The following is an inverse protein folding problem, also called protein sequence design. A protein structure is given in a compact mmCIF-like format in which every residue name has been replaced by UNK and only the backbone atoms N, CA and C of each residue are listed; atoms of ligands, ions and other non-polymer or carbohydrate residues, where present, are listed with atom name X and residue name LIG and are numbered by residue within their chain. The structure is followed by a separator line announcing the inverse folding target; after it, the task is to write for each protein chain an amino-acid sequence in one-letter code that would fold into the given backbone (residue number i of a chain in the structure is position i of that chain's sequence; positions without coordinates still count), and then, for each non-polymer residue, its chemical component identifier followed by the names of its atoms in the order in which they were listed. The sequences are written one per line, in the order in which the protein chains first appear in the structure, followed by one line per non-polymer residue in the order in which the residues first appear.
data_IF_622491479303
#
_entry.id   IF_622491479303
#
_cell.length_a   1.000
_cell.length_b   1.000
_cell.length_c   1.000
_cell.angle_alpha   90.00
_cell.angle_beta   90.00
_cell.angle_gamma   90.00
#
_symmetry.space_group_name_H-M   'P 1'
#
loop_
_entity.id
_entity.type
_entity.pdbx_description
1 polymer ?
#
# COMPACT_ATOMS: atom_id res chain seq x y z
N UNK A 1 -6.71 18.09 8.14
CA UNK A 1 -6.48 17.93 9.62
C UNK A 1 -6.32 16.72 10.39
N UNK A 2 -5.29 16.04 10.27
CA UNK A 2 -4.93 14.22 11.11
C UNK A 2 -4.46 15.17 12.45
N UNK A 3 -5.11 15.78 13.36
CA UNK A 3 -5.22 15.81 14.59
C UNK A 3 -4.78 14.81 15.20
N UNK A 4 -3.60 13.93 15.22
CA UNK A 4 -3.17 12.46 15.88
C UNK A 4 -3.41 12.64 17.44
N UNK A 5 -4.07 13.35 18.27
CA UNK A 5 -4.15 13.02 19.47
C UNK A 5 -5.65 12.86 20.09
N UNK A 6 -6.25 12.03 19.00
CA UNK A 6 -7.55 10.76 20.00
C UNK A 6 -6.58 10.19 20.64
N UNK A 7 -7.08 9.78 21.79
CA UNK A 7 -6.24 9.14 23.15
C UNK A 7 -6.32 7.41 22.75
N UNK A 8 -5.98 7.03 23.87
CA UNK A 8 -5.84 5.45 23.06
C UNK A 8 -7.54 4.89 23.56
N UNK A 9 -7.92 5.58 24.43
CA UNK A 9 -9.85 5.48 24.75
C UNK A 9 -10.04 5.45 23.34
N UNK A 10 -9.96 6.29 22.45
CA UNK A 10 -10.78 6.33 21.12
C UNK A 10 -10.68 5.19 19.77
N UNK A 11 -9.20 4.43 20.36
CA UNK A 11 -8.38 3.53 19.61
C UNK A 11 -9.50 2.09 20.20
N UNK A 12 -9.15 1.93 21.43
CA UNK A 12 -9.99 0.48 21.99
C UNK A 12 -11.76 0.93 21.36
N UNK A 13 -12.22 2.37 21.42
CA UNK A 13 -13.47 2.25 21.21
C UNK A 13 -14.25 1.85 19.62
N UNK A 14 -12.81 1.89 18.84
CA UNK A 14 -13.40 1.46 17.09
C UNK A 14 -12.59 0.26 17.34
N UNK A 15 -12.03 -0.41 17.63
CA UNK A 15 -11.58 -1.94 17.64
C UNK A 15 -12.87 -2.81 17.90
N UNK A 16 -13.39 -2.05 19.31
CA UNK A 16 -14.40 -2.69 19.84
C UNK A 16 -15.55 -2.81 19.04
N UNK A 17 -16.08 -1.40 18.58
CA UNK A 17 -17.10 -1.18 17.39
C UNK A 17 -16.63 -1.35 16.01
N UNK A 18 -15.49 -2.29 15.49
CA UNK A 18 -15.71 -2.69 14.40
C UNK A 18 -15.71 -4.05 14.55
N UNK A 19 -15.51 -4.74 15.48
CA UNK A 19 -15.75 -6.30 15.69
C UNK A 19 -16.92 -6.30 16.20
N UNK A 20 -17.97 -5.68 16.97
CA UNK A 20 -19.44 -5.76 16.72
C UNK A 20 -20.14 -6.06 15.43
N UNK A 21 -19.47 -5.25 14.44
CA UNK A 21 -20.23 -4.80 13.52
C UNK A 21 -18.87 -5.58 11.71
N UNK A 22 -18.50 -6.80 12.39
CA UNK A 22 -17.92 -7.21 11.29
C UNK A 22 -17.48 -6.81 10.32
N UNK A 23 -16.75 -5.31 11.21
CA UNK A 23 -15.87 -4.63 9.73
C UNK A 23 -14.36 -4.58 9.92
N UNK A 24 -14.14 -3.98 9.07
CA UNK A 24 -12.37 -3.92 8.73
C UNK A 24 -12.24 -2.56 9.55
N UNK A 25 -10.43 -2.28 9.64
CA UNK A 25 -10.25 -1.10 9.78
C UNK A 25 -9.01 -0.92 8.89
N UNK A 26 -9.58 0.59 8.21
CA UNK A 26 -8.77 1.47 7.39
C UNK A 26 -7.87 2.70 7.96
N UNK A 27 -6.82 2.55 8.06
CA UNK A 27 -5.77 3.79 9.03
C UNK A 27 -4.58 4.22 8.55
N UNK A 28 -3.89 5.69 8.67
CA UNK A 28 -2.63 5.55 8.46
C UNK A 28 -1.97 4.84 9.56
N UNK A 29 -0.53 4.84 8.70
CA UNK A 29 0.32 4.29 9.42
C UNK A 29 1.64 3.85 9.99
N UNK A 30 2.81 4.76 9.97
CA UNK A 30 4.16 4.53 9.71
C UNK A 30 4.20 4.99 8.98
N UNK A 31 3.63 6.41 8.66
CA UNK A 31 3.62 7.33 7.07
C UNK A 31 5.07 8.58 7.24
N UNK A 32 5.01 9.22 8.35
CA UNK A 32 6.58 9.74 8.63
C UNK A 32 7.48 9.48 9.59
N UNK A 33 8.66 9.82 9.68
CA UNK A 33 9.34 9.50 10.31
C UNK A 33 9.60 10.33 12.21
N UNK A 34 8.68 11.22 11.85
CA UNK A 34 8.11 11.50 12.93
C UNK A 34 6.41 11.50 13.83
N UNK A 35 6.27 10.54 12.99
CA UNK A 35 5.42 10.21 13.66
C UNK A 35 5.30 8.55 14.58
N UNK A 36 6.53 7.99 13.38
CA UNK A 36 7.08 6.99 14.39
C UNK A 36 8.23 7.11 15.91
N UNK A 37 8.88 8.59 15.90
CA UNK A 37 9.58 9.02 16.74
C UNK A 37 8.80 9.48 18.03
N UNK A 38 7.95 10.05 17.44
CA UNK A 38 6.83 10.51 19.22
C UNK A 38 5.97 9.45 19.22
N UNK A 39 5.68 8.19 18.81
CA UNK A 39 4.89 7.14 19.02
C UNK A 39 6.34 6.76 19.74
N UNK A 40 7.52 6.25 19.79
CA UNK A 40 8.41 6.04 20.29
C UNK A 40 8.72 6.49 21.66
N UNK A 41 8.89 7.90 21.72
CA UNK A 41 8.74 8.56 22.53
C UNK A 41 7.84 8.56 23.83
N UNK A 42 6.71 8.44 23.77
CA UNK A 42 5.54 8.59 23.85
C UNK A 42 4.94 6.86 24.67
N UNK A 43 5.10 5.98 24.04
CA UNK A 43 4.84 4.97 24.23
C UNK A 43 5.91 3.95 24.48
N UNK A 44 7.02 4.23 24.38
CA UNK A 44 8.21 3.15 23.90
C UNK A 44 8.13 1.73 23.14
N UNK A 45 7.02 2.72 22.08
CA UNK A 45 7.16 1.23 20.85
C UNK A 45 6.74 1.88 19.54
N UNK A 46 7.08 0.85 18.67
CA UNK A 46 6.44 1.65 17.30
C UNK A 46 4.78 1.75 17.33
N UNK A 47 4.46 2.64 15.90
CA UNK A 47 3.10 2.58 16.35
C UNK A 47 2.42 1.24 15.66
N UNK A 48 3.40 0.18 14.76
CA UNK A 48 3.08 -1.20 14.21
C UNK A 48 2.64 -1.68 15.70
N UNK A 49 3.49 -1.98 16.98
CA UNK A 49 3.82 -2.62 18.08
C UNK A 49 2.66 -2.14 18.66
N UNK A 50 2.60 -0.83 19.09
CA UNK A 50 1.76 0.09 19.84
C UNK A 50 0.29 -0.50 19.15
N UNK A 51 -0.41 -0.86 18.21
CA UNK A 51 -1.59 -1.25 17.60
C UNK A 51 -1.32 -2.58 17.77
N UNK A 52 -0.88 -3.41 17.46
CA UNK A 52 -0.34 -4.61 18.00
C UNK A 52 -1.23 -4.99 18.92
N UNK A 53 -0.45 -4.51 20.22
CA UNK A 53 -0.97 -4.22 21.99
C UNK A 53 -2.17 -4.11 21.98
N UNK A 54 -3.22 -3.06 20.99
CA UNK A 54 -3.63 -2.88 21.16
C UNK A 54 -5.48 -3.64 20.72
N UNK A 55 -4.51 -4.98 19.97
CA UNK A 55 -5.57 -6.14 19.44
C UNK A 55 -6.24 -5.27 17.94
N UNK A 56 -5.43 -4.22 17.35
CA UNK A 56 -5.95 -3.69 16.67
C UNK A 56 -5.97 -4.74 14.83
N UNK A 57 -5.17 -5.32 15.03
CA UNK A 57 -5.05 -5.90 14.08
C UNK A 57 -5.82 -6.71 14.01
N UNK A 58 -6.66 -8.04 14.53
CA UNK A 58 -7.50 -8.51 15.10
C UNK A 58 -8.93 -8.75 14.20
N UNK A 59 -9.48 -7.57 14.07
CA UNK A 59 -10.06 -7.52 12.95
C UNK A 59 -10.24 -7.05 11.82
N UNK A 60 -9.38 -7.70 11.19
CA UNK A 60 -8.73 -6.94 9.89
C UNK A 60 -7.95 -5.59 9.83
N UNK A 61 -7.06 -5.81 9.03
CA UNK A 61 -6.76 -4.56 8.84
C UNK A 61 -6.02 -3.81 7.26
N UNK A 62 -6.16 -2.75 7.10
CA UNK A 62 -5.35 -2.15 5.63
C UNK A 62 -4.97 -1.10 6.54
N UNK A 63 -3.83 -1.05 6.36
CA UNK A 63 -2.89 0.17 6.64
C UNK A 63 -2.23 0.49 5.56
N UNK A 64 -2.60 2.34 5.43
CA UNK A 64 -1.50 2.65 4.26
C UNK A 64 -0.50 3.22 4.92
N UNK A 65 0.41 3.53 3.76
CA UNK A 65 1.36 3.77 3.54
C UNK A 65 2.65 3.26 4.29
N UNK A 66 2.98 2.92 5.67
CA UNK A 66 3.83 1.98 5.92
C UNK A 66 5.00 2.04 5.66
N UNK A 67 5.69 3.48 5.76
CA UNK A 67 6.82 4.17 4.76
C UNK A 67 7.98 3.52 5.68
N UNK A 68 7.87 3.79 7.05
CA UNK A 68 8.69 3.86 8.57
C UNK A 68 8.83 2.58 9.36
N UNK A 69 8.69 1.66 8.64
CA UNK A 69 8.68 0.18 8.93
C UNK A 69 9.30 -0.62 9.47
N UNK A 70 10.03 -1.01 10.44
CA UNK A 70 11.74 -1.99 10.74
C UNK A 70 10.88 -3.49 10.45
N UNK A 71 11.93 -4.25 10.23
CA UNK A 71 11.96 -5.29 10.23
C UNK A 71 10.79 -6.25 11.07
N UNK A 72 11.39 -5.86 12.46
CA UNK A 72 9.95 -6.83 13.67
C UNK A 72 8.62 -6.17 13.02
N UNK A 73 8.45 -4.93 12.79
CA UNK A 73 7.37 -4.74 12.42
C UNK A 73 6.65 -5.08 11.06
N UNK A 74 7.67 -5.34 10.08
CA UNK A 74 7.41 -6.49 8.96
C UNK A 74 6.92 -7.47 9.61
N UNK A 75 7.53 -8.26 10.32
CA UNK A 75 6.92 -9.60 11.17
C UNK A 75 6.04 -9.93 11.70
N UNK A 76 5.37 -8.88 12.63
CA UNK A 76 4.23 -8.63 13.38
C UNK A 76 3.01 -8.39 12.13
N UNK A 77 3.20 -7.50 11.13
CA UNK A 77 2.37 -7.04 10.09
C UNK A 77 1.59 -8.79 9.52
N UNK A 78 3.27 -9.38 8.96
CA UNK A 78 2.98 -10.74 8.30
C UNK A 78 2.31 -11.47 9.20
N UNK A 79 2.60 -12.12 10.72
CA UNK A 79 1.81 -12.85 11.22
C UNK A 79 0.46 -12.15 11.59
N UNK A 80 0.09 -10.82 11.78
CA UNK A 80 -1.06 -10.22 11.53
C UNK A 80 -2.16 -10.37 10.29
N UNK A 81 -1.31 -10.46 9.05
CA UNK A 81 -1.95 -10.64 8.19
C UNK A 81 -2.76 -9.02 7.59
N UNK A 82 -1.63 -7.92 8.25
CA UNK A 82 -2.01 -6.15 8.24
C UNK A 82 -1.45 -6.12 6.61
N UNK A 83 -2.79 -6.07 5.89
CA UNK A 83 -2.75 -5.74 4.21
C UNK A 83 -2.22 -4.20 4.00
N UNK A 84 -1.64 -3.64 3.16
CA UNK A 84 -0.96 -2.41 3.09
C UNK A 84 -1.44 -2.08 1.92
N UNK A 85 -2.02 -0.66 1.71
CA UNK A 85 -2.40 0.68 0.39
C UNK A 85 -1.06 1.08 0.23
N UNK A 86 -0.21 1.12 -0.48
CA UNK A 86 0.82 1.39 -0.95
C UNK A 86 0.50 2.51 -1.93
N UNK A 87 0.93 4.07 -1.28
CA UNK A 87 0.57 5.31 -2.17
C UNK A 87 1.97 6.15 -2.70
N UNK A 88 2.54 5.81 -3.43
CA UNK A 88 4.02 6.35 -3.76
C UNK A 88 3.86 7.46 -4.24
N UNK A 89 3.47 8.10 -5.14
CA UNK A 89 2.91 9.21 -5.32
C UNK A 89 2.84 10.08 -4.27
N UNK A 90 1.85 10.13 -3.25
CA UNK A 90 1.40 10.78 -2.14
C UNK A 90 2.86 10.51 -1.38
N UNK A 91 3.70 9.43 -1.23
CA UNK A 91 4.59 9.52 -0.17
C UNK A 91 5.81 10.23 -0.71
N UNK A 92 6.19 10.32 -1.87
CA UNK A 92 7.03 11.43 -2.56
C UNK A 92 6.90 12.43 -2.57
N UNK A 93 5.54 13.08 -2.83
CA UNK A 93 5.14 14.73 -2.60
C UNK A 93 5.74 15.30 -1.77
N UNK A 94 4.90 14.36 -0.63
CA UNK A 94 4.57 15.02 0.73
C UNK A 94 5.95 14.63 1.32
N UNK A 95 6.80 14.11 1.12
CA UNK A 95 8.68 13.53 1.51
C UNK A 95 8.53 12.95 2.63
N UNK A 96 7.46 12.25 2.71
CA UNK A 96 6.83 11.00 4.09
C UNK A 96 8.45 9.93 3.60
N UNK A 97 8.64 9.79 2.28
CA UNK A 97 9.61 8.36 2.22
C UNK A 97 9.21 7.24 1.08
N UNK A 98 10.06 6.16 1.16
CA UNK A 98 9.43 5.20 0.31
C UNK A 98 8.95 4.08 1.31
N UNK A 99 8.20 3.26 0.77
CA UNK A 99 7.67 2.27 2.16
C UNK A 99 8.60 0.94 1.30
N UNK A 100 9.03 -0.14 2.14
CA UNK A 100 9.93 -1.15 1.50
C UNK A 100 9.06 -1.90 1.27
N UNK A 101 8.32 -1.92 0.10
CA UNK A 101 7.36 -2.76 -0.66
C UNK A 101 8.01 -4.18 -0.69
N UNK A 102 9.16 -4.56 -1.51
CA UNK A 102 10.01 -5.46 -1.64
C UNK A 102 9.88 -6.87 -0.85
N UNK A 103 10.51 -6.07 0.75
CA UNK A 103 10.44 -6.55 1.76
C UNK A 103 9.06 -7.07 2.05
N UNK A 104 8.18 -6.37 1.92
CA UNK A 104 6.74 -6.59 2.66
C UNK A 104 6.41 -7.91 1.76
N UNK A 105 6.34 -7.78 0.76
CA UNK A 105 6.34 -9.12 -0.51
C UNK A 105 6.81 -10.20 0.01
N UNK A 106 8.43 -9.79 0.49
CA UNK A 106 8.99 -11.35 0.49
C UNK A 106 8.10 -11.77 1.59
N UNK A 107 7.66 -11.10 2.65
CA UNK A 107 6.77 -12.03 3.87
C UNK A 107 5.31 -12.27 3.71
N UNK A 108 5.06 -12.03 2.23
CA UNK A 108 3.57 -12.62 1.76
C UNK A 108 2.40 -11.22 2.09
N UNK A 109 2.94 -10.26 2.69
CA UNK A 109 2.26 -8.95 3.16
C UNK A 109 1.50 -8.72 1.74
N UNK A 110 -0.08 -8.57 1.81
CA UNK A 110 -0.43 -8.34 0.79
C UNK A 110 -0.48 -6.81 0.38
N UNK A 111 0.03 -6.22 -0.35
CA UNK A 111 0.43 -4.59 -1.10
C UNK A 111 -0.78 -4.63 -1.98
N UNK A 112 -1.11 -3.33 -2.21
CA UNK A 112 -2.50 -3.12 -2.85
C UNK A 112 -1.71 -1.56 -3.24
N UNK A 113 -1.81 -0.74 -4.85
CA UNK A 113 -1.57 0.60 -4.73
C UNK A 113 -3.08 1.03 -4.24
N UNK A 114 -2.72 2.44 -3.88
CA UNK A 114 -3.73 3.38 -3.78
C UNK A 114 -2.84 4.76 -4.40
N UNK A 115 -3.96 5.82 -4.56
CA UNK A 115 -3.54 6.79 -4.94
C UNK A 115 -3.47 8.24 -3.87
N UNK A 116 -4.10 7.69 -2.53
CA UNK A 116 -4.28 8.32 -1.58
C UNK A 116 -5.23 9.29 -1.85
N UNK A 117 -5.44 11.07 -1.12
CA UNK A 117 -6.33 11.89 -1.26
C UNK A 117 -5.91 12.54 -3.02
N UNK A 118 -6.97 13.29 -3.06
CA UNK A 118 -6.53 14.60 -3.96
C UNK A 118 -5.61 15.72 -3.71
N UNK A 119 -5.72 15.74 -2.63
CA UNK A 119 -4.77 16.97 -1.97
C UNK A 119 -3.21 16.41 -1.91
N UNK A 120 -3.04 15.20 -1.10
CA UNK A 120 -1.89 14.73 -1.31
C UNK A 120 -1.36 14.19 -2.82
N UNK A 121 -1.67 13.80 -3.74
CA UNK A 121 -1.21 12.95 -4.83
C UNK A 121 -1.87 14.34 -5.88
N UNK A 122 -2.67 15.06 -6.21
CA UNK A 122 -3.15 16.41 -7.32
C UNK A 122 -3.82 15.36 -8.22
N UNK A 123 -3.75 14.18 -8.43
CA UNK A 123 -3.65 12.66 -9.96
C UNK A 123 -4.59 11.89 -8.80
N UNK A 124 -5.39 10.98 -10.04
CA UNK A 124 -5.85 9.73 -8.92
C UNK A 124 -6.07 9.30 -10.37
N UNK A 125 -4.75 8.75 -10.82
CA UNK A 125 -4.30 7.68 -11.72
C UNK A 125 -3.74 6.49 -11.16
N UNK A 126 -3.99 5.63 -11.56
CA UNK A 126 -3.66 4.20 -10.67
C UNK A 126 -2.53 3.60 -11.43
N UNK A 127 -2.38 4.10 -12.95
CA UNK A 127 -1.81 3.89 -13.98
C UNK A 127 -0.35 4.39 -13.35
N UNK A 128 -0.22 5.49 -13.24
CA UNK A 128 0.69 6.24 -12.79
C UNK A 128 1.36 5.80 -11.64
N UNK A 129 0.67 5.41 -10.67
CA UNK A 129 1.31 4.78 -9.51
C UNK A 129 1.65 3.45 -9.99
N UNK A 130 1.30 2.72 -10.59
CA UNK A 130 2.10 1.39 -11.11
C UNK A 130 3.36 1.84 -11.81
N UNK A 131 3.56 2.44 -12.76
CA UNK A 131 4.56 3.25 -13.39
C UNK A 131 5.86 3.60 -12.44
N UNK A 132 5.17 4.28 -11.31
CA UNK A 132 5.72 4.94 -10.34
C UNK A 132 6.26 3.62 -9.17
N UNK A 133 5.33 2.81 -9.00
CA UNK A 133 6.25 1.39 -7.95
C UNK A 133 7.01 0.64 -8.56
N UNK A 134 6.68 0.49 -10.08
CA UNK A 134 7.93 -0.22 -10.69
C UNK A 134 9.06 0.69 -11.16
N UNK A 135 9.12 1.66 -11.03
CA UNK A 135 10.64 2.34 -11.21
C UNK A 135 11.54 2.68 -9.75
N UNK A 136 10.18 3.10 -8.80
CA UNK A 136 11.10 3.64 -7.35
C UNK A 136 11.93 2.67 -6.76
N UNK A 137 11.77 1.76 -6.96
CA UNK A 137 12.52 0.46 -6.06
C UNK A 137 13.49 0.37 -7.02
N UNK A 138 13.46 -0.17 -7.83
CA UNK A 138 14.90 -0.34 -9.16
C UNK A 138 15.60 0.70 -8.47
N UNK A 139 15.36 2.13 -8.55
CA UNK A 139 15.94 3.18 -8.56
C UNK A 139 17.13 3.08 -7.18
N UNK A 140 16.19 3.24 -6.32
CA UNK A 140 16.87 2.60 -4.73
C UNK A 140 17.65 2.02 -4.28
N UNK A 141 17.49 1.09 -5.03
CA UNK A 141 18.14 -0.43 -4.67
C UNK A 141 19.28 -1.27 -5.66
N UNK A 142 18.83 -0.28 -6.90
CA UNK A 142 20.31 -0.63 -8.07
C UNK A 142 20.07 -1.96 -8.52
N UNK A 143 18.67 -2.49 -8.17
CA UNK A 143 18.17 -4.10 -8.86
C UNK A 143 17.33 -3.73 -9.73
N UNK A 144 17.78 -3.94 -11.08
CA UNK A 144 16.60 -3.62 -11.92
C UNK A 144 15.19 -5.03 -12.13
N UNK A 145 15.51 -5.44 -11.28
CA UNK A 145 14.25 -7.07 -11.72
C UNK A 145 13.58 -6.66 -10.42
N UNK A 146 13.84 -6.10 -9.30
CA UNK A 146 12.51 -5.58 -8.32
C UNK A 146 11.53 -4.66 -8.81
N UNK A 147 10.40 -5.60 -8.27
CA UNK A 147 8.72 -5.11 -8.55
C UNK A 147 9.01 -4.78 -10.58
N UNK A 148 8.99 -5.72 -11.10
CA UNK A 148 9.04 -5.81 -12.92
C UNK A 148 7.66 -5.17 -12.95
N UNK A 149 7.11 -4.89 -14.10
CA UNK A 149 5.99 -4.31 -14.60
C UNK A 149 4.71 -5.26 -14.39
N UNK A 150 4.77 -6.54 -14.67
CA UNK A 150 3.65 -7.36 -14.07
C UNK A 150 3.76 -7.94 -12.51
N UNK A 151 4.31 -7.33 -12.10
CA UNK A 151 4.35 -7.46 -10.25
C UNK A 151 3.55 -5.69 -10.06
N UNK A 152 4.29 -5.03 -10.44
CA UNK A 152 3.10 -3.54 -10.27
C UNK A 152 1.78 -3.82 -10.90
N UNK A 153 1.91 -4.23 -11.64
CA UNK A 153 -0.11 -4.20 -12.46
C UNK A 153 -0.67 -5.22 -11.34
N UNK A 154 -0.05 -6.41 -10.63
CA UNK A 154 -0.79 -7.13 -10.30
C UNK A 154 -1.14 -6.63 -8.49
N UNK A 155 -0.20 -5.46 -8.04
CA UNK A 155 -0.26 -3.99 -7.16
C UNK A 155 -1.63 -3.64 -7.25
N UNK A 156 -2.26 -3.05 -8.63
CA UNK A 156 -3.26 -2.25 -8.74
C UNK A 156 -4.40 -2.97 -9.19
N UNK A 157 -4.00 -4.90 -9.42
CA UNK A 157 -5.23 -5.19 -9.83
C UNK A 157 -5.53 -6.53 -8.77
N UNK A 158 -5.20 -8.15 -8.73
CA UNK A 158 -5.41 -8.71 -8.24
C UNK A 158 -5.08 -8.09 -6.73
N UNK A 159 -4.10 -7.79 -6.41
CA UNK A 159 -3.44 -7.41 -4.98
C UNK A 159 -4.10 -6.50 -4.24
N UNK A 160 -4.95 -5.64 -5.50
CA UNK A 160 -5.37 -4.38 -4.79
C UNK A 160 -6.35 -4.84 -4.38
N UNK A 161 -7.32 -5.60 -4.87
CA UNK A 161 -8.75 -6.57 -4.74
C UNK A 161 -8.21 -7.02 -3.44
N UNK A 162 -7.53 -7.90 -3.65
CA UNK A 162 -7.45 -8.82 -1.95
C UNK A 162 -6.96 -7.85 -0.77
N UNK A 163 -6.35 -6.74 -0.96
CA UNK A 163 -6.00 -5.71 -0.05
C UNK A 163 -7.41 -5.12 0.37
N UNK A 164 -8.44 -4.66 -0.40
CA UNK A 164 -10.05 -4.58 0.19
C UNK A 164 -10.94 -5.82 0.54
N UNK A 165 -10.24 -7.08 0.48
CA UNK A 165 -11.12 -8.53 1.01
C UNK A 165 -11.81 -9.13 -0.07
N UNK A 166 -11.75 -8.63 -1.27
CA UNK A 166 -12.46 -9.05 -2.44
C UNK A 166 -11.68 -10.22 -3.12
N UNK A 167 -12.23 -11.13 -3.39
CA UNK A 167 -11.80 -12.65 -3.49
C UNK A 167 -12.61 -13.03 -4.85
N UNK A 168 -13.05 -12.24 -5.98
CA UNK A 168 -14.25 -12.61 -6.79
C UNK A 168 -13.89 -11.45 -8.48
N UNK A 169 -12.44 -10.83 -8.14
CA UNK A 169 -12.02 -9.67 -9.27
C UNK A 169 -10.53 -9.53 -9.23
N UNK A 170 -10.21 -8.41 -9.92
CA UNK A 170 -8.80 -8.28 -9.89
C UNK A 170 -7.91 -9.20 -11.03
N UNK A 171 -8.44 -10.20 -11.89
CA UNK A 171 -7.89 -10.72 -12.63
C UNK A 171 -9.04 -11.92 -14.03
N UNK A 172 -8.67 -11.67 -15.03
CA UNK A 172 -9.65 -12.26 -16.10
C UNK A 172 -9.44 -13.75 -15.99
N UNK A 173 -10.35 -14.65 -14.99
CA UNK A 173 -10.98 -16.05 -15.13
C UNK A 173 -12.20 -16.24 -14.87
N UNK A 174 -12.04 -17.92 -15.18
CA UNK A 174 -13.32 -18.06 -15.58
C UNK A 174 -14.01 -17.85 -13.80
N UNK A 175 -15.30 -17.68 -13.73
CA UNK A 175 -16.09 -17.40 -12.57
C UNK A 175 -15.65 -15.97 -11.63
N UNK A 176 -15.21 -15.12 -12.09
CA UNK A 176 -14.79 -13.76 -11.54
C UNK A 176 -15.33 -12.85 -12.19
N UNK A 177 -15.79 -11.53 -11.56
CA UNK A 177 -16.61 -10.96 -11.95
C UNK A 177 -16.54 -9.95 -12.80
N UNK A 178 -16.70 -9.61 -13.88
CA UNK A 178 -16.10 -8.72 -15.29
C UNK A 178 -15.71 -7.52 -14.68
N UNK A 179 -14.96 -6.62 -14.33
CA UNK A 179 -13.87 -5.63 -14.05
C UNK A 179 -13.44 -5.21 -14.68
N UNK A 180 -13.75 -4.98 -16.07
CA UNK A 180 -12.51 -4.65 -17.13
C UNK A 180 -12.82 -3.29 -17.85
N UNK A 181 -11.30 -2.84 -17.74
CA UNK A 181 -11.17 -1.61 -18.59
C UNK A 181 -10.55 -1.88 -19.88
N UNK A 182 -10.80 -1.21 -20.45
CA UNK A 182 -9.63 -1.56 -21.98
C UNK A 182 -8.88 -0.21 -22.10
N UNK A 183 -7.84 -0.49 -22.46
CA UNK A 183 -6.71 0.55 -22.84
C UNK A 183 -6.70 0.84 -24.55
N UNK A 184 -6.83 2.06 -24.89
CA UNK A 184 -6.43 2.29 -26.49
C UNK A 184 -4.98 2.28 -26.63
N UNK A 185 -4.40 1.66 -26.62
CA UNK A 185 -2.51 1.31 -27.05
C UNK A 185 -2.14 2.48 -28.45
N UNK A 186 -3.19 2.24 -29.03
CA UNK A 186 -2.56 2.60 -30.48
C UNK A 186 -2.13 4.58 -30.40
N UNK A 187 -2.18 4.92 -29.99
CA UNK A 187 -1.75 6.14 -29.65
C UNK A 187 0.04 6.44 -29.62
N UNK A 188 0.21 7.65 -29.93
CA UNK A 188 1.85 7.84 -30.59
C UNK A 188 2.76 7.95 -28.91
N UNK A 189 1.46 8.44 -27.95
CA UNK A 189 2.60 8.98 -26.78
C UNK A 189 2.63 7.10 -26.06
N UNK A 190 1.99 6.59 -26.46
CA UNK A 190 1.85 5.00 -25.95
C UNK A 190 3.55 4.51 -26.00
N UNK A 191 3.91 4.32 -27.51
CA UNK A 191 5.34 4.00 -27.71
C UNK A 191 5.22 2.43 -27.53
N UNK A 192 4.32 1.61 -27.67
CA UNK A 192 4.35 0.39 -27.36
C UNK A 192 4.36 -0.35 -28.48
N UNK A 193 4.05 0.34 -29.50
CA UNK A 193 4.04 -0.71 -30.95
C UNK A 193 5.30 -0.79 -31.81
N UNK A 194 6.35 -0.31 -31.19
CA UNK A 194 7.76 -0.51 -32.27
C UNK A 194 7.96 -1.87 -32.69
N UNK A 195 8.06 -2.12 -33.78
CA UNK A 195 7.42 -3.48 -34.66
C UNK A 195 8.92 -3.49 -35.14
N UNK A 196 9.67 -2.71 -35.90
CA UNK A 196 11.00 -2.50 -35.91
C UNK A 196 12.18 -2.17 -35.11
N UNK A 197 13.06 -2.93 -35.51
CA UNK A 197 14.65 -2.32 -35.26
C UNK A 197 14.76 -0.79 -35.41
N UNK A 198 14.86 -0.12 -34.76
CA UNK A 198 15.44 1.47 -34.81
C UNK A 198 16.67 1.19 -35.80
N UNK A 199 16.72 1.90 -37.01
CA UNK A 199 17.75 2.23 -37.68
C UNK A 199 18.80 3.08 -37.20
N UNK A 200 20.11 2.01 -37.33
CA UNK A 200 21.39 2.03 -36.67
C UNK A 200 21.88 3.67 -37.58
#
# INVERSE_FOLDING_TARGET
DSSTSRGLGDVYKRQAKAGELNAEIHMHLCETAGEVSDCVKEHNMTPIKLMNSLDMFDCGTLAAHCVHVSEADLDIMADKKVRVAHNPQSNLKLASGIAPVPAMLKRGIIVGLGTDGTSSNNNLDLLEECRLAAMLHKGISGDPLLIPAQEALKLATKQGASALGFTDVGEIEVGQKADIVLYDMQKPYCCLLYTSPSPR
#
